data_IF_155310259070
#
_entry.id   IF_155310259070
#
_cell.length_a   1.000
_cell.length_b   1.000
_cell.length_c   1.000
_cell.angle_alpha   90.00
_cell.angle_beta   90.00
_cell.angle_gamma   90.00
#
_symmetry.space_group_name_H-M   'P 1'
#
loop_
_entity.id
_entity.type
_entity.pdbx_description
1 polymer ?
#
# COMPACT_ATOMS: atom_id res chain seq x y z
N UNK A 1 -21.02 0.03 -37.95
CA UNK A 1 -20.65 0.86 -36.83
C UNK A 1 -19.15 0.73 -36.44
N UNK A 2 -18.33 1.13 -36.69
CA UNK A 2 -16.82 1.12 -36.17
C UNK A 2 -16.74 1.52 -35.20
N UNK A 3 -17.52 2.59 -33.99
CA UNK A 3 -17.73 3.09 -32.73
C UNK A 3 -18.10 2.35 -31.76
N UNK A 4 -18.63 1.26 -32.03
CA UNK A 4 -18.83 0.37 -30.09
C UNK A 4 -17.84 -0.47 -29.42
N UNK A 5 -17.07 -0.24 -29.25
CA UNK A 5 -16.11 -0.87 -28.28
C UNK A 5 -15.42 -0.10 -27.37
N UNK A 6 -15.50 0.23 -25.96
CA UNK A 6 -14.68 0.90 -25.51
C UNK A 6 -13.42 -0.26 -25.17
N UNK A 7 -12.90 -0.20 -26.11
CA UNK A 7 -11.12 -0.19 -26.30
C UNK A 7 -10.39 0.18 -24.73
N UNK A 8 -9.87 -0.28 -24.12
CA UNK A 8 -9.06 -0.40 -22.90
C UNK A 8 -7.60 -0.40 -23.61
N UNK A 9 -7.44 0.14 -22.40
CA UNK A 9 -5.09 0.49 -23.15
C UNK A 9 -4.87 -0.96 -22.93
N UNK A 10 -5.18 -1.96 -23.06
CA UNK A 10 -4.36 -3.92 -22.82
C UNK A 10 -4.70 -4.13 -24.21
N UNK A 11 -6.02 -3.58 -24.58
CA UNK A 11 -6.35 -4.37 -25.94
C UNK A 11 -5.54 -3.83 -27.40
N UNK A 12 -5.43 -2.01 -26.67
CA UNK A 12 -4.64 -1.11 -27.56
C UNK A 12 -2.86 -1.89 -27.70
N UNK A 13 -2.42 -2.56 -26.52
CA UNK A 13 -1.17 -3.09 -26.59
C UNK A 13 -1.25 -4.86 -26.95
N UNK A 14 -2.43 -4.91 -27.78
CA UNK A 14 -2.69 -6.19 -28.65
C UNK A 14 -2.81 -7.28 -27.09
N UNK A 15 -3.33 -7.23 -25.73
CA UNK A 15 -3.31 -8.01 -24.82
C UNK A 15 -5.29 -8.25 -24.85
N UNK A 16 -5.40 -9.33 -24.35
CA UNK A 16 -6.83 -9.70 -24.27
C UNK A 16 -7.27 -9.46 -23.04
N UNK A 17 -8.69 -8.91 -23.21
CA UNK A 17 -8.61 -8.03 -21.71
C UNK A 17 -10.37 -9.04 -21.23
N UNK A 18 -10.37 -9.63 -20.25
CA UNK A 18 -11.73 -10.04 -19.97
C UNK A 18 -12.17 -9.36 -18.14
N UNK A 19 -13.29 -8.95 -17.91
CA UNK A 19 -13.64 -8.10 -16.78
C UNK A 19 -14.14 -6.67 -17.03
N UNK A 20 -14.32 -5.72 -15.84
CA UNK A 20 -13.99 -6.83 -14.49
C UNK A 20 -15.15 -7.76 -14.04
N UNK A 21 -14.96 -8.54 -13.37
CA UNK A 21 -15.52 -9.85 -12.82
C UNK A 21 -15.63 -9.81 -11.10
N UNK A 22 -16.33 -10.18 -10.55
CA UNK A 22 -16.66 -10.21 -8.76
C UNK A 22 -15.59 -11.29 -8.78
N UNK A 23 -14.57 -10.80 -7.89
CA UNK A 23 -14.04 -11.58 -7.34
C UNK A 23 -13.99 -12.57 -6.46
N UNK A 24 -15.20 -12.36 -5.94
CA UNK A 24 -15.53 -13.22 -4.77
C UNK A 24 -16.65 -14.54 -5.29
N UNK A 25 -17.13 -13.84 -6.45
CA UNK A 25 -17.76 -15.32 -6.94
C UNK A 25 -16.50 -16.28 -7.57
N UNK A 26 -16.61 -16.80 -6.72
CA UNK A 26 -16.29 -18.67 -6.44
C UNK A 26 -16.45 -19.24 -8.30
N UNK A 27 -17.75 -19.28 -8.37
CA UNK A 27 -18.32 -20.07 -9.67
C UNK A 27 -18.01 -19.66 -11.02
N UNK A 28 -18.50 -18.37 -10.67
CA UNK A 28 -18.24 -17.56 -11.80
C UNK A 28 -16.09 -17.47 -12.21
N UNK A 29 -15.72 -17.33 -11.46
CA UNK A 29 -14.25 -17.31 -11.63
C UNK A 29 -13.63 -18.52 -12.39
N UNK A 30 -14.07 -19.66 -11.66
CA UNK A 30 -14.11 -21.33 -12.32
C UNK A 30 -14.72 -21.22 -13.41
N UNK A 31 -15.36 -20.86 -14.13
CA UNK A 31 -15.82 -20.91 -15.60
C UNK A 31 -15.22 -19.79 -16.37
N UNK A 32 -15.09 -18.55 -15.84
CA UNK A 32 -13.72 -17.63 -16.61
C UNK A 32 -12.70 -18.09 -17.01
N UNK A 33 -11.78 -19.04 -15.90
CA UNK A 33 -10.64 -19.43 -16.01
C UNK A 33 -10.95 -21.09 -16.78
N UNK A 34 -11.85 -21.43 -16.96
CA UNK A 34 -11.86 -22.86 -17.81
C UNK A 34 -12.18 -22.08 -19.24
N UNK A 35 -12.71 -21.41 -19.72
CA UNK A 35 -13.16 -20.52 -20.98
C UNK A 35 -11.82 -20.02 -21.11
N UNK A 36 -10.86 -19.13 -20.83
CA UNK A 36 -9.41 -18.55 -21.14
C UNK A 36 -8.84 -19.72 -20.83
N UNK A 37 -8.46 -20.50 -20.17
CA UNK A 37 -6.82 -21.71 -20.12
C UNK A 37 -6.47 -21.67 -21.24
N UNK A 38 -7.03 -21.86 -22.40
CA UNK A 38 -6.36 -22.95 -23.22
C UNK A 38 -6.28 -21.72 -24.59
N UNK A 39 -6.87 -20.35 -24.26
CA UNK A 39 -6.09 -19.85 -25.10
C UNK A 39 -4.96 -19.05 -25.10
N UNK A 40 -4.25 -19.07 -26.57
CA UNK A 40 -3.01 -18.49 -26.84
C UNK A 40 -2.68 -16.95 -26.90
N UNK A 41 -1.42 -16.74 -26.51
CA UNK A 41 -1.32 -15.21 -26.16
C UNK A 41 -1.38 -14.76 -24.93
N UNK A 42 -0.85 -13.17 -24.69
CA UNK A 42 -1.37 -12.63 -23.23
C UNK A 42 -2.69 -12.63 -23.22
N UNK A 43 -2.87 -12.56 -22.36
CA UNK A 43 -4.25 -11.93 -21.32
C UNK A 43 -4.55 -11.65 -19.53
N UNK A 44 -5.32 -10.70 -19.76
CA UNK A 44 -5.94 -9.63 -18.44
C UNK A 44 -6.90 -10.70 -17.71
N UNK A 45 -7.68 -10.91 -16.61
CA UNK A 45 -8.55 -11.80 -16.35
C UNK A 45 -8.37 -10.49 -15.06
N UNK A 46 -9.22 -9.21 -15.29
CA UNK A 46 -9.66 -8.14 -13.89
C UNK A 46 -10.46 -8.93 -13.29
N UNK A 47 -10.37 -8.96 -11.86
CA UNK A 47 -11.14 -9.39 -10.48
C UNK A 47 -10.96 -7.99 -9.52
N UNK A 48 -12.39 -7.37 -9.79
CA UNK A 48 -12.94 -6.60 -8.78
C UNK A 48 -12.95 -7.02 -7.40
N UNK A 49 -11.77 -6.81 -6.38
CA UNK A 49 -12.39 -7.41 -4.73
C UNK A 49 -12.58 -6.39 -3.85
N UNK A 50 -12.75 -7.11 -2.69
CA UNK A 50 -13.22 -6.40 -1.41
C UNK A 50 -12.23 -6.73 -0.57
N UNK A 51 -11.16 -6.38 0.11
CA UNK A 51 -10.01 -6.62 0.90
C UNK A 51 -11.13 -6.75 2.75
N UNK A 52 -10.88 -8.14 3.14
CA UNK A 52 -11.61 -8.38 4.16
C UNK A 52 -13.00 -9.27 3.78
N UNK A 53 -13.23 -8.98 2.90
CA UNK A 53 -15.15 -9.63 2.54
C UNK A 53 -15.12 -11.33 2.94
N UNK A 54 -16.01 -11.27 3.41
CA UNK A 54 -16.68 -12.42 4.53
C UNK A 54 -16.29 -12.51 5.75
N UNK A 55 -15.72 -11.39 6.23
CA UNK A 55 -15.21 -11.11 7.68
C UNK A 55 -15.48 -9.66 7.60
N UNK A 56 -17.08 -9.47 8.78
CA UNK A 56 -17.09 -8.29 9.09
C UNK A 56 -16.11 -7.32 9.75
N UNK A 57 -15.31 -7.59 10.93
CA UNK A 57 -14.57 -6.77 11.50
C UNK A 57 -13.32 -6.11 10.56
N UNK A 58 -13.05 -7.43 9.12
CA UNK A 58 -11.97 -6.70 8.22
C UNK A 58 -12.75 -5.98 7.16
N UNK A 59 -13.77 -6.09 7.08
CA UNK A 59 -14.42 -5.69 6.18
C UNK A 59 -14.63 -4.14 6.60
N UNK A 60 -14.70 -3.62 7.78
CA UNK A 60 -14.96 -2.43 8.52
C UNK A 60 -13.78 -1.76 8.43
N UNK A 61 -12.13 -2.69 9.03
CA UNK A 61 -10.75 -1.86 8.98
C UNK A 61 -9.53 -3.05 8.53
N UNK A 62 -10.04 -2.83 7.26
CA UNK A 62 -8.98 -3.81 6.67
C UNK A 62 -7.73 -3.15 6.76
N UNK A 63 -7.29 -2.25 7.00
CA UNK A 63 -5.70 -2.00 7.01
C UNK A 63 -5.27 -2.75 8.33
N UNK A 64 -6.45 -2.63 9.49
CA UNK A 64 -5.95 -3.51 10.94
C UNK A 64 -5.85 -4.67 10.52
N UNK A 65 -6.76 -5.34 10.19
CA UNK A 65 -6.92 -7.01 9.52
C UNK A 65 -6.29 -6.82 8.74
N UNK A 66 -5.21 -6.46 8.10
CA UNK A 66 -4.51 -6.99 6.89
C UNK A 66 -3.28 -7.95 7.73
N UNK A 67 -2.76 -7.49 9.01
CA UNK A 67 -1.70 -8.86 9.19
C UNK A 67 -2.28 -8.48 11.15
N UNK A 68 -3.07 -9.18 11.29
CA UNK A 68 -4.06 -8.47 12.63
C UNK A 68 -3.13 -9.45 14.21
N UNK A 69 -2.39 -10.52 13.90
CA UNK A 69 -2.11 -11.51 14.91
C UNK A 69 -2.74 -12.39 15.33
N UNK A 70 -2.89 -12.68 16.50
CA UNK A 70 -3.69 -13.35 17.07
C UNK A 70 -5.06 -12.39 17.71
N UNK A 71 -6.07 -13.43 17.70
CA UNK A 71 -7.41 -12.59 17.81
C UNK A 71 -8.43 -13.67 18.26
N UNK A 72 -9.63 -13.37 18.75
CA UNK A 72 -11.07 -14.20 19.39
C UNK A 72 -11.37 -14.47 17.47
N UNK A 73 -11.63 -15.95 17.17
CA UNK A 73 -12.02 -15.66 15.58
C UNK A 73 -13.96 -15.32 15.40
N UNK A 74 -14.39 -16.00 16.82
CA UNK A 74 -16.07 -15.57 17.40
C UNK A 74 -16.38 -14.04 17.66
N UNK A 75 -15.23 -13.10 18.47
CA UNK A 75 -15.80 -11.83 18.61
C UNK A 75 -14.93 -10.85 18.02
N UNK A 76 -14.05 -11.55 17.41
CA UNK A 76 -12.76 -10.09 16.45
C UNK A 76 -12.01 -9.47 17.63
N UNK A 77 -12.16 -9.99 19.06
CA UNK A 77 -11.23 -9.47 19.71
C UNK A 77 -9.58 -9.81 19.27
N UNK A 78 -8.88 -8.90 19.35
CA UNK A 78 -7.05 -8.60 19.40
C UNK A 78 -6.58 -8.75 20.39
N UNK A 79 -6.16 -10.42 20.38
CA UNK A 79 -5.01 -10.43 21.46
C UNK A 79 -3.63 -9.76 21.58
N UNK A 80 -3.53 -8.85 21.89
CA UNK A 80 -2.22 -7.47 22.26
C UNK A 80 -1.23 -8.05 23.13
N UNK A 81 -0.52 -8.68 22.79
CA UNK A 81 0.82 -8.91 23.77
C UNK A 81 1.07 -7.78 25.05
N UNK A 82 1.41 -8.23 26.25
CA UNK A 82 1.41 -7.62 27.44
C UNK A 82 2.76 -6.39 26.79
N UNK A 83 2.88 -5.18 26.82
CA UNK A 83 4.08 -4.29 26.23
C UNK A 83 4.36 -3.48 27.87
N UNK A 84 4.21 -3.82 28.65
CA UNK A 84 4.41 -3.40 29.92
C UNK A 84 5.62 -3.46 30.38
N UNK A 85 6.60 -2.41 30.27
CA UNK A 85 7.73 -2.29 30.66
C UNK A 85 8.94 -2.51 29.34
N UNK A 86 8.40 -2.94 28.39
CA UNK A 86 9.34 -3.03 26.74
C UNK A 86 9.32 -1.75 26.59
N UNK A 87 11.07 -1.60 25.89
CA UNK A 87 11.50 -0.26 25.40
C UNK A 87 10.56 -0.44 24.05
N UNK A 88 10.16 1.16 23.51
CA UNK A 88 9.64 1.61 22.35
C UNK A 88 10.62 0.86 21.19
N UNK A 89 9.69 0.23 20.37
CA UNK A 89 10.09 -0.18 19.41
C UNK A 89 10.86 1.24 18.20
N UNK A 90 12.07 0.59 17.31
CA UNK A 90 11.92 1.43 16.72
C UNK A 90 11.90 2.14 15.76
N UNK A 91 10.66 1.89 14.96
CA UNK A 91 10.02 2.65 14.36
C UNK A 91 9.13 3.68 15.18
N UNK A 92 8.97 3.19 16.42
CA UNK A 92 7.71 3.96 17.12
C UNK A 92 8.82 5.43 17.67
N UNK A 93 10.14 5.42 17.75
CA UNK A 93 11.15 6.28 18.28
C UNK A 93 10.89 7.02 17.24
N UNK A 94 11.52 6.57 15.77
CA UNK A 94 11.63 7.00 14.37
C UNK A 94 10.58 8.15 14.33
N UNK A 95 9.38 7.73 14.75
CA UNK A 95 7.85 8.78 14.45
C UNK A 95 7.68 9.45 14.95
N UNK A 96 8.07 9.72 16.63
CA UNK A 96 8.03 10.74 18.01
C UNK A 96 9.39 11.45 17.26
N UNK A 97 10.85 11.02 17.00
CA UNK A 97 11.72 11.62 16.78
C UNK A 97 11.18 12.55 15.64
N UNK A 98 10.53 12.22 14.18
CA UNK A 98 10.17 12.82 13.32
C UNK A 98 9.35 13.89 13.11
N UNK A 99 8.38 13.67 14.35
CA UNK A 99 7.38 15.00 14.98
C UNK A 99 8.30 16.00 15.84
N UNK A 100 9.00 15.53 16.62
CA UNK A 100 9.73 16.75 17.36
C UNK A 100 10.41 17.44 15.94
N UNK A 101 11.44 17.26 15.18
CA UNK A 101 11.70 17.67 14.35
C UNK A 101 11.12 18.55 13.50
N UNK A 102 10.13 17.99 12.93
CA UNK A 102 9.07 18.68 12.27
C UNK A 102 8.41 19.76 12.98
N UNK A 103 8.19 19.88 14.36
CA UNK A 103 7.91 21.16 14.92
C UNK A 103 8.70 22.00 15.25
N UNK A 104 10.25 21.83 14.80
CA UNK A 104 11.21 23.03 15.06
C UNK A 104 11.72 23.25 13.79
N UNK A 105 11.23 22.53 12.52
CA UNK A 105 11.57 23.22 11.39
C UNK A 105 10.63 22.40 9.94
N UNK A 106 10.48 23.31 9.64
CA UNK A 106 9.28 23.65 8.60
C UNK A 106 9.49 22.54 7.20
N UNK A 107 10.86 22.62 6.90
CA UNK A 107 11.57 21.76 5.97
C UNK A 107 11.64 20.17 5.53
N UNK A 108 11.11 20.04 7.40
CA UNK A 108 11.09 18.50 7.80
C UNK A 108 9.80 18.07 6.72
N UNK A 109 9.34 16.90 6.05
CA UNK A 109 9.01 16.34 5.37
C UNK A 109 8.96 14.64 5.72
N UNK A 110 8.28 13.81 5.63
CA UNK A 110 7.49 12.29 5.65
C UNK A 110 7.49 11.97 4.49
N UNK A 111 8.46 11.02 4.10
CA UNK A 111 7.90 9.70 2.82
C UNK A 111 7.21 8.42 3.18
N UNK A 112 6.59 7.79 2.70
CA UNK A 112 6.88 6.43 3.15
C UNK A 112 6.03 5.83 1.75
N UNK A 113 5.82 4.62 1.15
CA UNK A 113 5.38 4.14 0.36
C UNK A 113 4.48 2.73 0.47
N UNK A 114 3.28 3.58 0.69
CA UNK A 114 2.09 2.20 1.78
C UNK A 114 2.39 1.74 2.79
N UNK A 115 3.55 2.72 3.90
CA UNK A 115 4.04 1.61 4.82
C UNK A 115 3.67 2.78 5.96
N UNK A 116 2.37 3.37 6.22
CA UNK A 116 2.33 4.91 7.28
C UNK A 116 2.81 4.66 8.89
N UNK A 117 2.02 3.01 8.85
CA UNK A 117 2.10 3.22 10.32
C UNK A 117 2.81 1.83 10.47
N UNK A 118 3.75 0.85 9.95
CA UNK A 118 4.93 0.12 10.22
C UNK A 118 5.98 1.03 10.28
N UNK A 119 6.08 2.30 9.31
CA UNK A 119 6.83 3.25 9.43
C UNK A 119 6.46 4.21 10.68
N UNK A 120 5.75 4.01 10.79
CA UNK A 120 5.45 5.05 11.94
C UNK A 120 5.39 6.60 11.40
N UNK A 121 5.60 6.82 10.02
CA UNK A 121 5.13 8.11 9.63
C UNK A 121 3.74 8.79 9.94
N UNK A 122 2.79 7.84 9.98
CA UNK A 122 1.67 8.29 10.64
C UNK A 122 1.54 9.02 11.66
N UNK A 123 2.70 9.17 12.33
CA UNK A 123 2.63 10.22 13.58
C UNK A 123 2.48 11.48 13.03
N UNK A 124 3.68 11.73 12.27
CA UNK A 124 4.05 12.86 11.62
C UNK A 124 2.41 13.34 10.53
N UNK A 125 1.63 12.23 9.76
CA UNK A 125 0.37 12.28 8.88
C UNK A 125 -0.48 13.04 9.94
N UNK A 126 -0.39 12.64 11.33
CA UNK A 126 -2.02 12.90 12.47
C UNK A 126 -1.87 14.53 12.77
N UNK A 127 -0.71 14.94 12.70
CA UNK A 127 -0.11 16.68 13.24
C UNK A 127 0.01 17.23 12.43
N UNK A 128 0.91 16.78 11.06
CA UNK A 128 1.44 17.38 9.70
C UNK A 128 0.93 17.06 8.77
N UNK A 129 -0.49 16.63 8.22
CA UNK A 129 -0.66 16.11 7.06
C UNK A 129 -0.46 16.36 5.96
N UNK A 130 -0.08 18.10 5.59
CA UNK A 130 0.88 18.63 4.35
C UNK A 130 2.19 18.66 4.49
N UNK A 131 2.76 17.79 5.02
CA UNK A 131 4.69 17.83 5.40
C UNK A 131 4.60 15.82 4.98
N UNK A 132 3.51 15.36 4.81
CA UNK A 132 3.14 13.84 4.75
C UNK A 132 2.79 13.02 3.46
N UNK A 133 3.63 12.35 2.99
CA UNK A 133 3.95 11.94 1.57
C UNK A 133 3.47 10.36 1.38
N UNK A 134 2.39 9.67 1.15
CA UNK A 134 2.17 8.54 0.95
C UNK A 134 2.44 8.21 -0.58
N UNK A 135 2.97 7.68 -1.74
CA UNK A 135 3.53 7.51 -2.80
C UNK A 135 2.96 6.04 -2.94
N UNK A 136 2.18 5.58 -1.99
CA UNK A 136 1.29 4.10 -3.00
C UNK A 136 2.75 3.33 -3.00
N UNK A 137 2.40 2.35 -3.12
CA UNK A 137 3.61 0.53 -3.77
C UNK A 137 4.56 1.13 -5.03
N UNK A 138 5.36 2.14 -4.76
CA UNK A 138 6.10 2.66 -5.27
C UNK A 138 7.28 3.05 -4.97
N UNK A 139 8.35 2.08 -4.57
CA UNK A 139 9.56 2.46 -3.78
C UNK A 139 10.41 3.35 -4.13
N UNK A 140 10.92 3.32 -5.59
CA UNK A 140 11.72 3.84 -6.78
C UNK A 140 11.02 5.41 -6.55
N UNK A 141 9.84 5.36 -7.00
CA UNK A 141 9.10 7.22 -7.04
C UNK A 141 9.46 7.43 -5.51
N UNK A 142 8.94 7.08 -4.56
CA UNK A 142 9.32 7.76 -3.23
C UNK A 142 10.76 7.98 -2.81
N UNK A 143 12.13 7.75 -3.68
CA UNK A 143 13.23 8.10 -3.42
C UNK A 143 13.48 8.72 -4.60
N UNK A 144 12.60 8.90 -5.23
CA UNK A 144 13.32 9.74 -6.65
C UNK A 144 12.66 11.65 -6.11
N UNK A 145 11.87 11.22 -5.87
CA UNK A 145 10.50 12.13 -5.05
C UNK A 145 11.64 13.09 -3.72
N UNK A 146 11.85 11.87 -3.14
CA UNK A 146 12.48 12.97 -2.05
C UNK A 146 13.61 13.27 -2.31
N UNK A 147 14.52 12.82 -3.45
CA UNK A 147 15.67 12.96 -3.76
C UNK A 147 15.46 14.98 -4.79
N UNK A 148 14.21 14.79 -5.01
CA UNK A 148 13.47 16.26 -5.79
C UNK A 148 13.38 17.18 -4.20
N UNK A 149 12.98 17.24 -3.68
CA UNK A 149 12.51 17.95 -2.43
C UNK A 149 13.49 17.80 -1.65
N UNK A 150 14.76 17.08 -1.57
CA UNK A 150 15.97 17.52 -1.23
C UNK A 150 17.16 18.76 -2.00
N UNK A 151 16.92 18.50 -3.04
CA UNK A 151 17.69 19.59 -4.26
C UNK A 151 16.81 21.04 -3.87
N UNK A 152 15.65 21.03 -3.88
CA UNK A 152 14.90 22.37 -3.65
C UNK A 152 15.24 22.69 -2.36
N UNK A 153 16.22 21.64 -1.31
CA UNK A 153 16.27 22.43 0.17
C UNK A 153 14.85 21.86 1.28
N UNK A 154 14.44 21.12 1.13
CA UNK A 154 13.58 20.14 1.81
C UNK A 154 14.69 19.52 2.88
N UNK A 155 14.14 19.09 3.53
CA UNK A 155 14.71 17.94 4.53
C UNK A 155 13.61 16.35 4.46
N UNK A 156 13.61 15.82 3.64
CA UNK A 156 12.83 14.13 3.08
C UNK A 156 13.49 13.41 4.00
N UNK A 157 12.87 12.64 5.29
CA UNK A 157 12.62 11.62 5.61
C UNK A 157 11.97 10.67 4.83
N UNK A 158 12.86 9.60 4.13
CA UNK A 158 11.76 8.39 3.48
C UNK A 158 11.91 7.16 3.99
N UNK A 159 10.92 6.87 4.72
CA UNK A 159 10.67 5.64 5.20
C UNK A 159 10.06 4.50 4.48
N UNK A 160 10.94 3.66 4.42
CA UNK A 160 10.57 2.32 3.71
C UNK A 160 11.30 0.99 4.60
N UNK A 161 10.71 0.06 4.61
CA UNK A 161 11.15 -1.15 4.94
C UNK A 161 12.27 -1.60 4.15
N UNK A 162 13.61 -2.31 4.89
CA UNK A 162 14.60 -2.86 4.12
C UNK A 162 14.30 -3.62 3.29
N UNK A 163 14.00 -4.28 3.66
CA UNK A 163 13.55 -5.93 2.25
C UNK A 163 12.70 -5.05 0.96
N UNK A 164 11.79 -3.98 1.44
CA UNK A 164 10.81 -3.37 0.01
C UNK A 164 12.14 -2.60 -0.58
N UNK A 165 12.74 -1.88 0.26
CA UNK A 165 14.11 -0.05 -0.12
C UNK A 165 14.94 -0.82 -1.69
N UNK A 166 15.01 -2.35 -1.41
CA UNK A 166 15.87 -2.94 -2.45
C UNK A 166 15.09 -2.65 -4.49
N UNK A 167 13.63 -2.19 -4.11
CA UNK A 167 12.95 -2.04 -5.67
C UNK A 167 13.35 -0.59 -6.26
N UNK A 168 13.68 0.39 -5.32
CA UNK A 168 14.61 1.38 -5.41
C UNK A 168 16.04 1.61 -5.18
N UNK A 169 16.97 0.67 -5.54
CA UNK A 169 17.92 0.69 -5.33
C UNK A 169 18.79 1.50 -6.59
N UNK A 170 18.45 0.83 -7.83
CA UNK A 170 18.41 2.15 -9.18
C UNK A 170 18.79 3.73 -8.90
N UNK A 171 17.41 4.21 -7.83
CA UNK A 171 16.75 5.28 -7.59
C UNK A 171 18.02 6.09 -6.39
N UNK A 172 18.52 5.20 -5.99
CA UNK A 172 19.60 5.95 -4.63
C UNK A 172 21.41 5.84 -5.03
N UNK A 173 21.39 5.58 -5.95
CA UNK A 173 22.96 5.04 -6.66
C UNK A 173 22.85 6.46 -7.90
#
# INVERSE_FOLDING_TARGET
SLLSGQQNIFEGLNIRYFGPFDGHDVVQLVKTFRDVKDMTGPKIVHLHTRKGKGYKPAEEAPSVWHAPGKFNEETGERIVSDTTGKPLKYQDVFGHTLVELAEKNDKVVGITAAMPSGTSVSMLQEVMPARTFDVGISEGHAVTFAGGLAKDGMHPFCAIYSSFLQRAYDNII
#
